data_IF_977943783898
#
_entry.id   IF_977943783898
#
_cell.length_a   1.000
_cell.length_b   1.000
_cell.length_c   1.000
_cell.angle_alpha   90.00
_cell.angle_beta   90.00
_cell.angle_gamma   90.00
#
_symmetry.space_group_name_H-M   'P 1'
#
loop_
_entity.id
_entity.type
_entity.pdbx_description
1 polymer ?
#
# COMPACT_ATOMS: atom_id res chain seq x y z
N UNK A 1 6.95 -11.62 26.36
CA UNK A 1 7.19 -10.10 26.61
C UNK A 1 8.41 -9.47 26.61
N UNK A 2 9.42 -9.56 26.77
CA UNK A 2 10.90 -9.77 26.65
C UNK A 2 11.26 -9.90 24.76
N UNK A 3 10.90 -10.65 24.29
CA UNK A 3 11.58 -10.60 22.67
C UNK A 3 10.84 -9.46 21.53
N UNK A 4 9.85 -9.31 22.40
CA UNK A 4 8.79 -7.80 21.26
C UNK A 4 9.82 -6.71 21.27
N UNK A 5 10.60 -6.46 22.68
CA UNK A 5 11.08 -4.83 22.70
C UNK A 5 12.48 -4.75 21.66
N UNK A 6 13.12 -6.30 21.79
CA UNK A 6 14.67 -6.09 21.75
C UNK A 6 14.44 -5.64 19.54
N UNK A 7 13.57 -6.59 19.02
CA UNK A 7 13.25 -6.09 17.43
C UNK A 7 11.76 -4.70 17.60
N UNK A 8 11.31 -4.12 18.42
CA UNK A 8 11.06 -3.06 18.15
C UNK A 8 12.01 -1.77 18.07
N UNK A 9 13.34 -2.30 19.08
CA UNK A 9 14.05 -0.61 19.44
C UNK A 9 15.01 -0.92 17.64
N UNK A 10 15.12 -2.50 17.33
CA UNK A 10 15.97 -2.04 16.20
C UNK A 10 15.49 -1.72 14.61
N UNK A 11 13.67 -1.88 14.61
CA UNK A 11 12.97 -1.07 13.78
C UNK A 11 12.95 0.19 13.80
N UNK A 12 13.24 0.48 14.55
CA UNK A 12 13.24 2.39 14.61
C UNK A 12 14.19 3.35 15.16
N UNK A 13 15.36 2.67 15.51
CA UNK A 13 16.90 3.37 16.13
C UNK A 13 17.59 3.95 14.93
N UNK A 14 17.87 5.00 14.51
CA UNK A 14 18.46 5.60 13.49
C UNK A 14 17.64 6.07 12.34
N UNK A 15 16.20 6.17 12.73
CA UNK A 15 15.25 6.24 11.26
C UNK A 15 14.63 7.71 11.89
N UNK A 16 15.06 8.93 10.51
CA UNK A 16 14.55 10.24 10.87
C UNK A 16 12.91 10.53 10.45
N UNK A 17 12.38 9.65 9.75
CA UNK A 17 11.18 9.67 9.06
C UNK A 17 11.01 8.12 8.19
N UNK A 18 9.66 8.17 7.87
CA UNK A 18 8.92 7.34 6.83
C UNK A 18 9.94 6.69 5.83
N UNK A 19 10.54 8.09 5.24
CA UNK A 19 11.14 7.74 3.52
C UNK A 19 12.54 6.72 4.01
N UNK A 20 12.91 6.73 5.27
CA UNK A 20 14.40 6.00 5.63
C UNK A 20 14.10 4.55 5.39
N UNK A 21 12.47 4.21 5.72
CA UNK A 21 12.57 2.46 5.66
C UNK A 21 12.76 1.71 4.88
N UNK A 22 13.35 0.93 4.37
CA UNK A 22 13.63 0.05 3.26
C UNK A 22 12.58 -0.52 2.08
N UNK A 23 11.77 -0.78 2.57
CA UNK A 23 10.19 -0.64 1.73
C UNK A 23 9.92 0.67 1.35
N UNK A 24 9.93 1.40 2.38
CA UNK A 24 9.74 2.65 1.80
C UNK A 24 10.64 3.43 0.14
N UNK A 25 12.01 2.88 0.54
CA UNK A 25 13.00 2.94 -0.47
C UNK A 25 12.96 2.37 -1.89
N UNK A 26 12.56 0.96 -1.68
CA UNK A 26 11.91 0.24 -2.56
C UNK A 26 10.92 0.90 -3.25
N UNK A 27 9.99 0.85 -2.57
CA UNK A 27 8.79 1.81 -3.38
C UNK A 27 8.78 3.32 -3.93
N UNK A 28 9.56 3.81 -3.46
CA UNK A 28 10.09 5.01 -4.28
C UNK A 28 10.71 4.98 -5.57
N UNK A 29 11.70 3.95 -5.64
CA UNK A 29 12.71 3.66 -6.76
C UNK A 29 11.71 3.26 -7.95
N UNK A 30 10.58 1.98 -7.49
CA UNK A 30 9.95 1.52 -8.45
C UNK A 30 8.91 2.50 -8.66
N UNK A 31 8.14 3.17 -7.66
CA UNK A 31 7.29 4.15 -8.78
C UNK A 31 7.37 5.10 -9.36
N UNK A 32 9.18 5.48 -8.91
CA UNK A 32 9.78 6.73 -10.00
C UNK A 32 10.12 6.19 -11.47
N UNK A 33 10.32 4.62 -11.73
CA UNK A 33 10.42 3.98 -12.67
C UNK A 33 9.14 4.36 -14.10
N UNK A 34 8.31 4.21 -12.98
CA UNK A 34 6.86 4.26 -13.76
C UNK A 34 6.00 5.79 -13.78
N UNK A 35 6.33 6.59 -13.19
CA UNK A 35 6.19 8.00 -12.92
C UNK A 35 5.16 8.07 -12.37
N UNK A 36 4.84 7.42 -11.25
CA UNK A 36 3.74 7.35 -9.86
C UNK A 36 4.34 8.00 -8.69
N UNK A 37 5.55 8.61 -8.59
CA UNK A 37 5.89 8.50 -7.45
C UNK A 37 5.76 10.37 -7.05
N UNK A 38 4.97 10.77 -6.10
CA UNK A 38 4.77 12.28 -5.87
C UNK A 38 5.79 13.35 -5.38
N UNK A 39 7.00 13.47 -6.18
CA UNK A 39 8.57 13.64 -6.28
C UNK A 39 8.10 15.23 -6.27
N UNK A 40 7.50 15.73 -6.76
CA UNK A 40 7.43 17.13 -7.05
C UNK A 40 6.15 17.83 -5.88
N UNK A 41 5.33 17.34 -5.26
CA UNK A 41 4.61 17.16 -4.56
C UNK A 41 5.42 17.10 -3.08
N UNK A 42 6.27 16.00 -2.45
CA UNK A 42 7.39 16.42 -1.59
C UNK A 42 8.34 17.19 -1.63
N UNK A 43 8.90 17.69 -2.78
CA UNK A 43 9.48 19.18 -2.57
C UNK A 43 11.05 18.38 -3.08
N UNK A 44 11.01 16.98 -3.01
CA UNK A 44 12.41 16.46 -4.07
C UNK A 44 12.84 16.87 -4.82
N UNK A 45 13.80 16.96 -5.63
CA UNK A 45 14.95 17.32 -6.50
C UNK A 45 14.23 16.08 -7.43
N UNK A 46 13.95 16.72 -8.69
CA UNK A 46 13.36 15.88 -9.68
C UNK A 46 14.30 15.57 -10.51
N UNK A 47 14.52 13.90 -11.21
CA UNK A 47 15.45 13.54 -12.44
C UNK A 47 15.04 14.14 -13.11
N UNK A 48 15.83 14.67 -14.24
CA UNK A 48 15.42 15.10 -15.40
C UNK A 48 14.53 14.37 -16.95
N UNK A 49 14.48 12.95 -15.62
CA UNK A 49 13.45 11.34 -16.60
C UNK A 49 12.20 11.68 -15.94
N UNK A 50 12.10 12.89 -14.22
CA UNK A 50 10.72 12.58 -13.63
C UNK A 50 9.98 13.87 -14.17
N UNK A 51 8.81 13.84 -15.20
CA UNK A 51 7.99 14.60 -15.23
C UNK A 51 6.56 14.38 -15.71
N UNK A 52 5.80 15.25 -15.78
CA UNK A 52 4.67 14.96 -16.61
C UNK A 52 4.57 14.46 -18.08
N UNK A 53 6.04 14.54 -18.80
CA UNK A 53 6.33 14.36 -20.23
C UNK A 53 6.59 12.69 -20.16
N UNK A 54 7.37 12.58 -19.15
CA UNK A 54 7.42 10.86 -18.46
C UNK A 54 6.04 10.16 -19.29
N UNK A 55 5.15 10.78 -17.74
CA UNK A 55 3.83 9.91 -17.76
C UNK A 55 2.90 10.27 -18.86
N UNK A 56 2.56 10.86 -19.53
CA UNK A 56 2.49 11.03 -20.55
C UNK A 56 2.81 10.15 -21.73
N UNK A 57 4.77 10.36 -22.07
CA UNK A 57 4.82 9.15 -22.71
C UNK A 57 4.52 8.08 -22.68
N UNK A 58 4.59 7.42 -21.66
CA UNK A 58 4.19 6.03 -20.93
C UNK A 58 2.47 5.90 -21.27
N UNK A 59 1.62 6.91 -20.97
CA UNK A 59 0.26 6.81 -21.16
C UNK A 59 0.01 6.47 -22.73
N UNK A 60 0.86 7.23 -23.58
CA UNK A 60 0.67 7.44 -25.13
C UNK A 60 0.86 6.02 -25.49
N UNK A 61 2.52 5.62 -24.95
CA UNK A 61 2.46 4.39 -25.69
C UNK A 61 1.85 3.28 -25.18
N UNK A 62 1.34 3.26 -24.06
CA UNK A 62 0.37 1.97 -23.35
C UNK A 62 -1.19 1.97 -24.45
N UNK A 63 -1.27 3.00 -24.43
CA UNK A 63 -3.12 3.50 -25.47
C UNK A 63 -2.16 2.88 -26.73
N UNK A 64 -1.19 2.61 -27.59
CA UNK A 64 -0.43 2.79 -28.91
C UNK A 64 -0.68 0.94 -28.83
N UNK A 65 -0.27 0.79 -27.88
CA UNK A 65 -0.17 -1.04 -27.38
C UNK A 65 -1.18 -1.66 -27.41
N UNK A 66 -2.13 -0.99 -26.78
CA UNK A 66 -4.16 -1.59 -26.87
C UNK A 66 -4.56 -1.18 -27.52
N UNK A 67 -4.48 0.06 -28.87
CA UNK A 67 -4.94 -0.38 -30.10
C UNK A 67 -4.10 -1.23 -31.07
N UNK A 68 -2.89 -1.93 -31.02
CA UNK A 68 -2.62 -2.69 -31.86
C UNK A 68 -3.16 -4.34 -31.29
N UNK A 69 -2.80 -4.40 -30.04
CA UNK A 69 -3.48 -5.50 -29.81
C UNK A 69 -4.94 -5.52 -29.94
N UNK A 70 -5.87 -4.64 -29.53
CA UNK A 70 -7.23 -5.17 -30.22
C UNK A 70 -6.87 -5.34 -32.11
N UNK A 71 -6.20 -4.26 -33.13
CA UNK A 71 -6.36 -4.98 -34.21
C UNK A 71 -5.31 -5.78 -34.60
N UNK A 72 -4.55 -6.40 -34.19
CA UNK A 72 -3.80 -7.90 -34.12
C UNK A 72 -4.55 -8.83 -33.70
N UNK A 73 -5.86 -8.81 -32.89
CA UNK A 73 -6.49 -10.23 -32.63
C UNK A 73 -7.60 -9.68 -33.52
N UNK A 74 -8.36 -8.58 -34.33
CA UNK A 74 -9.32 -8.28 -34.55
C UNK A 74 -8.95 -9.27 -36.15
N UNK A 75 -7.82 -8.90 -36.85
CA UNK A 75 -7.31 -9.49 -38.09
C UNK A 75 -6.78 -10.73 -37.88
N UNK A 76 -6.44 -11.53 -36.72
CA UNK A 76 -5.51 -12.50 -36.24
C UNK A 76 -6.38 -13.55 -35.59
N UNK A 77 -7.29 -13.25 -35.60
CA UNK A 77 -8.83 -13.88 -34.24
C UNK A 77 -8.76 -16.06 -34.98
N UNK A 78 -9.42 -15.54 -36.37
CA UNK A 78 -9.81 -17.08 -36.56
C UNK A 78 -8.19 -17.85 -37.09
N UNK A 79 -7.18 -17.79 -36.73
CA UNK A 79 -5.62 -18.37 -36.69
C UNK A 79 -5.54 -19.08 -35.55
N UNK A 80 -5.67 -18.84 -34.81
CA UNK A 80 -5.39 -19.14 -32.81
C UNK A 80 -6.60 -19.92 -32.17
N UNK A 81 -5.64 -20.94 -31.72
CA UNK A 81 -6.12 -21.83 -31.15
C UNK A 81 -7.12 -21.43 -29.86
N UNK A 82 -8.09 -22.00 -29.30
CA UNK A 82 -8.63 -21.35 -27.63
C UNK A 82 -7.63 -21.30 -26.61
N UNK A 83 -6.78 -21.57 -26.43
CA UNK A 83 -5.10 -21.20 -24.97
C UNK A 83 -4.91 -20.09 -25.71
N UNK A 84 -4.38 -19.87 -27.26
CA UNK A 84 -3.57 -19.08 -27.44
C UNK A 84 -4.59 -17.64 -27.45
N UNK A 85 -5.87 -17.55 -27.98
CA UNK A 85 -6.81 -16.80 -28.06
C UNK A 85 -6.85 -16.22 -25.75
N UNK A 86 -7.23 -17.15 -25.61
CA UNK A 86 -6.79 -16.94 -24.08
C UNK A 86 -5.87 -16.09 -23.57
N UNK A 87 -4.96 -16.36 -23.89
CA UNK A 87 -4.00 -15.56 -23.42
C UNK A 87 -3.79 -14.05 -23.72
N UNK A 88 -4.10 -14.44 -25.20
CA UNK A 88 -3.73 -12.81 -25.87
C UNK A 88 -5.11 -11.89 -25.06
N UNK A 89 -6.32 -12.37 -24.50
CA UNK A 89 -6.92 -11.59 -24.18
C UNK A 89 -6.96 -11.58 -22.67
N UNK A 90 -6.18 -12.28 -21.74
CA UNK A 90 -5.54 -11.79 -20.84
C UNK A 90 -4.43 -10.65 -20.93
N UNK A 91 -3.62 -10.34 -21.97
CA UNK A 91 -2.32 -10.00 -22.35
C UNK A 91 -3.14 -8.82 -22.69
N UNK A 92 -4.51 -8.35 -23.09
CA UNK A 92 -4.92 -7.03 -23.59
C UNK A 92 -5.88 -6.35 -22.13
N UNK A 93 -6.58 -6.98 -21.46
CA UNK A 93 -7.13 -6.77 -20.04
C UNK A 93 -5.91 -6.31 -19.16
N UNK A 94 -4.84 -7.10 -18.99
CA UNK A 94 -3.80 -6.33 -18.61
C UNK A 94 -3.19 -5.29 -18.75
N UNK A 95 -3.10 -4.90 -20.17
CA UNK A 95 -2.79 -3.41 -20.82
C UNK A 95 -3.84 -2.48 -20.67
N UNK A 96 -5.02 -2.56 -20.62
CA UNK A 96 -6.51 -2.06 -19.85
C UNK A 96 -6.15 -1.34 -18.95
N UNK A 97 -5.95 -2.38 -17.93
CA UNK A 97 -5.96 -2.44 -16.78
C UNK A 97 -4.69 -1.20 -16.24
N UNK A 98 -3.62 -1.52 -17.01
CA UNK A 98 -2.39 -0.47 -16.73
C UNK A 98 -2.67 0.52 -17.55
N UNK A 99 -3.55 1.02 -18.54
CA UNK A 99 -3.53 2.14 -19.04
C UNK A 99 -4.24 2.66 -18.01
N UNK A 100 -5.55 2.67 -17.77
CA UNK A 100 -6.86 2.78 -16.65
C UNK A 100 -5.63 3.05 -15.48
N UNK A 101 -5.19 2.44 -15.06
CA UNK A 101 -4.01 3.04 -13.91
C UNK A 101 -3.40 4.49 -14.15
N UNK A 102 -2.13 4.47 -15.39
CA UNK A 102 -1.93 5.48 -16.09
C UNK A 102 -2.70 6.64 -16.03
N UNK A 103 -3.84 6.96 -16.59
CA UNK A 103 -4.47 7.91 -16.48
C UNK A 103 -4.94 8.06 -15.24
N UNK A 104 -5.60 7.23 -14.14
CA UNK A 104 -6.12 7.50 -13.20
C UNK A 104 -5.05 7.78 -11.86
N UNK A 105 -3.97 7.54 -12.16
CA UNK A 105 -2.87 7.49 -10.53
C UNK A 105 -1.88 8.28 -11.43
N UNK A 106 -0.94 7.93 -12.56
CA UNK A 106 0.13 9.13 -13.14
C UNK A 106 0.27 10.50 -13.11
N UNK A 107 -1.18 10.63 -14.22
CA UNK A 107 -1.98 11.61 -14.66
C UNK A 107 -2.26 12.81 -13.26
N UNK A 108 -2.97 12.16 -12.18
CA UNK A 108 -3.87 12.87 -11.15
C UNK A 108 -2.99 13.24 -10.42
N UNK A 109 -3.89 15.06 -10.27
CA UNK A 109 -2.66 15.44 -9.11
C UNK A 109 -3.39 15.27 -8.13
N UNK A 110 -4.22 14.83 -7.87
CA UNK A 110 -5.44 14.45 -6.33
C UNK A 110 -4.48 13.29 -5.61
N UNK A 111 -4.25 12.30 -6.99
CA UNK A 111 -3.54 10.59 -6.14
C UNK A 111 -2.07 11.31 -5.88
N UNK A 112 -1.44 12.41 -6.00
CA UNK A 112 0.12 12.85 -5.78
C UNK A 112 -0.42 13.71 -4.39
N UNK A 113 -1.27 14.76 -4.43
CA UNK A 113 -1.85 14.95 -3.02
C UNK A 113 -1.86 13.90 -1.75
N UNK A 114 -2.91 13.10 -2.20
CA UNK A 114 -3.39 12.17 -1.34
C UNK A 114 -1.88 11.30 -0.63
N UNK A 115 -1.05 11.25 -1.97
CA UNK A 115 0.27 10.40 -1.28
C UNK A 115 1.15 10.85 -0.74
N UNK A 116 1.21 12.67 -0.87
CA UNK A 116 2.15 13.18 -0.17
C UNK A 116 1.07 13.65 1.46
N UNK A 117 -0.10 13.16 1.42
CA UNK A 117 -0.68 13.70 3.00
C UNK A 117 -0.49 12.39 3.61
N UNK A 118 -0.30 10.83 2.74
CA UNK A 118 0.28 9.58 3.30
C UNK A 118 1.56 9.84 4.05
N UNK A 119 2.59 10.07 3.64
CA UNK A 119 3.89 9.94 3.68
C UNK A 119 4.12 11.28 4.77
N UNK A 120 3.52 12.28 4.94
CA UNK A 120 3.84 13.47 5.71
C UNK A 120 2.99 13.48 6.90
N UNK A 121 1.70 13.16 7.21
CA UNK A 121 1.28 13.21 8.12
C UNK A 121 0.38 12.19 8.77
N UNK A 122 0.00 11.44 7.89
CA UNK A 122 -1.03 10.08 7.92
C UNK A 122 -0.10 8.67 8.24
N UNK A 123 1.34 8.80 7.75
CA UNK A 123 1.96 7.86 8.29
C UNK A 123 2.20 7.39 9.60
N UNK A 124 2.00 5.99 10.35
CA UNK A 124 2.11 5.97 11.44
C UNK A 124 3.08 5.98 12.29
N UNK A 125 4.26 6.19 11.86
CA UNK A 125 5.81 6.92 12.38
C UNK A 125 5.25 8.28 12.95
N UNK A 126 4.95 9.00 12.60
CA UNK A 126 4.29 10.41 13.31
C UNK A 126 3.80 10.06 14.47
N UNK A 127 3.34 8.81 14.99
CA UNK A 127 2.10 8.18 16.33
C UNK A 127 2.52 7.35 16.96
N UNK A 128 4.26 6.76 16.83
CA UNK A 128 4.22 5.75 17.33
C UNK A 128 4.76 6.33 19.18
N UNK A 129 4.94 7.46 19.03
CA UNK A 129 5.82 7.63 20.70
C UNK A 129 4.24 8.55 21.27
N UNK A 130 3.12 8.42 20.93
CA UNK A 130 1.57 8.60 21.47
C UNK A 130 1.20 7.64 22.93
N UNK A 131 1.95 6.41 22.52
CA UNK A 131 1.78 5.21 23.84
C UNK A 131 2.45 4.17 23.34
N UNK A 132 2.67 3.36 24.75
CA UNK A 132 3.12 2.07 24.05
C UNK A 132 2.46 1.43 23.22
N UNK A 133 1.24 1.07 23.40
CA UNK A 133 0.51 0.46 22.51
C UNK A 133 0.11 0.78 20.72
N UNK A 134 0.74 1.65 20.97
CA UNK A 134 0.83 2.90 19.67
C UNK A 134 2.02 2.81 19.04
N UNK A 135 3.50 2.09 19.64
CA UNK A 135 4.40 1.98 19.59
C UNK A 135 4.75 0.49 18.99
N UNK A 136 3.99 -0.38 19.79
CA UNK A 136 3.40 -1.99 19.15
C UNK A 136 2.61 -2.04 17.96
N UNK A 137 1.69 -1.39 17.89
CA UNK A 137 0.82 -1.49 16.82
C UNK A 137 1.90 -0.94 15.02
N UNK A 138 2.66 0.60 15.79
CA UNK A 138 3.74 0.91 14.58
C UNK A 138 4.77 -0.21 14.10
N UNK A 139 5.11 -0.63 15.34
CA UNK A 139 6.20 -1.93 14.59
C UNK A 139 5.36 -3.08 14.05
N UNK A 140 3.62 -3.69 14.19
CA UNK A 140 3.28 -4.90 13.45
C UNK A 140 3.27 -3.87 12.30
N UNK A 141 2.72 -2.89 12.16
CA UNK A 141 2.55 -2.56 11.07
C UNK A 141 4.03 -2.16 9.81
N UNK A 142 4.83 -2.23 10.13
CA UNK A 142 6.14 -1.86 9.60
C UNK A 142 6.54 -3.22 9.22
N UNK A 143 6.38 -4.22 9.94
CA UNK A 143 6.55 -5.51 9.42
C UNK A 143 5.90 -6.25 8.72
N UNK A 144 4.54 -5.87 8.55
CA UNK A 144 4.21 -6.52 7.60
C UNK A 144 3.87 -5.79 6.16
N UNK A 145 4.12 -4.33 6.25
CA UNK A 145 4.88 -3.56 5.19
C UNK A 145 5.78 -3.93 4.32
N UNK A 146 6.80 -4.60 5.21
CA UNK A 146 8.08 -4.84 4.95
C UNK A 146 8.10 -6.27 4.39
N UNK A 147 7.13 -7.24 4.75
CA UNK A 147 6.99 -8.74 4.05
C UNK A 147 6.45 -8.38 3.03
N UNK A 148 5.30 -7.66 2.89
CA UNK A 148 4.25 -7.53 1.70
C UNK A 148 5.04 -7.06 0.44
N UNK A 149 6.16 -5.97 0.75
CA UNK A 149 6.90 -5.37 -0.33
C UNK A 149 7.84 -6.24 -0.65
N UNK A 150 8.31 -7.53 0.19
CA UNK A 150 9.38 -8.27 -0.13
C UNK A 150 8.86 -9.20 -0.97
N UNK A 151 7.54 -9.67 -0.57
CA UNK A 151 7.10 -10.64 -1.30
C UNK A 151 6.90 -10.19 -2.39
N UNK A 152 5.72 -9.34 -2.64
CA UNK A 152 5.55 -9.04 -3.94
C UNK A 152 6.53 -8.51 -4.72
N UNK A 153 7.72 -8.20 -4.46
CA UNK A 153 8.99 -8.05 -5.63
C UNK A 153 9.47 -9.37 -5.98
N UNK A 154 9.88 -9.83 -5.00
CA UNK A 154 9.90 -11.58 -5.67
C UNK A 154 9.18 -12.61 -6.61
N UNK A 155 7.61 -12.09 -6.39
CA UNK A 155 6.72 -12.31 -7.19
C UNK A 155 6.75 -11.93 -8.55
N UNK A 156 7.33 -10.50 -8.82
CA UNK A 156 6.92 -10.54 -9.67
C UNK A 156 8.69 -10.10 -10.41
N UNK A 157 9.71 -10.56 -9.48
CA UNK A 157 11.40 -11.48 -10.12
C UNK A 157 10.88 -12.40 -10.63
N UNK A 158 9.92 -13.48 -9.95
CA UNK A 158 9.98 -14.66 -10.83
C UNK A 158 8.59 -14.79 -11.68
N UNK A 159 7.75 -13.76 -11.98
CA UNK A 159 7.17 -13.99 -12.96
C UNK A 159 7.46 -13.23 -14.21
N UNK A 160 8.45 -12.30 -14.04
CA UNK A 160 9.34 -11.80 -14.94
C UNK A 160 10.56 -12.85 -15.58
N UNK A 161 11.01 -13.86 -14.74
CA UNK A 161 11.75 -14.98 -15.45
C UNK A 161 10.96 -15.84 -16.04
N UNK A 162 9.87 -16.12 -15.44
CA UNK A 162 9.29 -17.47 -15.48
C UNK A 162 8.94 -16.91 -17.36
N UNK A 163 7.71 -15.55 -17.12
CA UNK A 163 7.50 -14.85 -18.38
C UNK A 163 8.17 -14.84 -19.63
N UNK A 164 10.00 -15.07 -19.70
CA UNK A 164 11.13 -15.08 -20.80
C UNK A 164 11.52 -16.34 -20.78
N UNK A 165 11.55 -17.31 -19.72
CA UNK A 165 12.09 -18.41 -19.92
C UNK A 165 11.26 -19.59 -20.16
N UNK A 166 10.02 -19.62 -19.96
CA UNK A 166 8.82 -20.64 -20.33
C UNK A 166 9.06 -20.61 -22.12
N UNK A 167 8.68 -19.39 -22.90
CA UNK A 167 9.07 -19.46 -24.41
C UNK A 167 10.36 -19.53 -24.20
N UNK A 168 11.28 -19.33 -24.01
CA UNK A 168 12.61 -20.05 -24.24
C UNK A 168 13.05 -21.48 -24.17
N UNK A 169 13.00 -21.99 -23.30
CA UNK A 169 12.18 -23.43 -23.19
C UNK A 169 11.91 -24.03 -24.21
N UNK A 170 10.64 -23.61 -24.24
CA UNK A 170 9.76 -24.21 -25.26
C UNK A 170 10.57 -24.23 -26.86
N UNK A 171 10.62 -23.09 -27.05
CA UNK A 171 11.53 -23.22 -28.05
C UNK A 171 12.96 -23.75 -28.52
N UNK A 172 13.54 -23.90 -27.27
CA UNK A 172 14.52 -24.99 -27.15
C UNK A 172 13.93 -26.19 -27.19
N UNK A 173 13.46 -27.10 -26.44
CA UNK A 173 12.78 -27.98 -26.67
C UNK A 173 12.19 -28.27 -27.97
N UNK A 174 11.43 -27.66 -29.19
CA UNK A 174 11.26 -27.67 -29.54
C UNK A 174 11.95 -27.49 -31.19
N UNK A 175 14.10 -27.31 -30.79
CA UNK A 175 15.16 -27.04 -31.59
C UNK A 175 14.91 -25.88 -32.44
N UNK A 176 14.16 -25.05 -32.15
CA UNK A 176 14.48 -23.86 -32.89
C UNK A 176 15.76 -23.05 -33.14
N UNK A 177 16.43 -23.10 -32.03
CA UNK A 177 17.73 -22.72 -31.91
C UNK A 177 18.93 -23.48 -32.77
N UNK A 178 18.37 -24.70 -33.38
CA UNK A 178 19.07 -25.60 -33.56
C UNK A 178 19.59 -24.92 -35.59
N UNK A 179 18.94 -23.73 -36.17
CA UNK A 179 19.62 -23.26 -37.09
C UNK A 179 19.41 -21.89 -37.01
N UNK A 180 20.36 -20.83 -37.88
CA UNK A 180 20.05 -19.20 -37.34
C UNK A 180 18.86 -18.41 -38.49
N UNK A 181 18.27 -19.37 -39.03
CA UNK A 181 17.54 -19.04 -40.52
C UNK A 181 16.03 -18.85 -39.55
N UNK A 182 15.74 -19.81 -38.79
CA UNK A 182 15.05 -19.82 -37.93
C UNK A 182 14.38 -19.09 -36.49
N UNK A 183 15.21 -17.98 -36.34
CA UNK A 183 15.26 -16.86 -35.48
C UNK A 183 13.88 -16.16 -35.12
N UNK A 184 12.41 -16.43 -35.37
CA UNK A 184 11.15 -15.39 -35.03
C UNK A 184 11.23 -15.68 -33.38
N UNK A 185 11.71 -14.59 -33.06
CA UNK A 185 12.13 -13.66 -31.79
C UNK A 185 10.56 -14.14 -31.07
N UNK A 186 9.83 -14.50 -30.60
CA UNK A 186 8.23 -14.64 -30.12
C UNK A 186 8.21 -14.41 -28.52
N UNK A 187 9.68 -13.22 -28.34
CA UNK A 187 9.58 -12.93 -26.92
C UNK A 187 8.45 -11.90 -26.45
N UNK A 188 7.21 -12.12 -26.12
CA UNK A 188 5.90 -11.32 -25.65
C UNK A 188 6.44 -10.37 -24.93
N UNK A 189 6.23 -9.15 -25.05
CA UNK A 189 6.54 -7.72 -24.60
C UNK A 189 5.84 -7.66 -23.85
N UNK A 190 5.61 -8.46 -22.47
CA UNK A 190 4.41 -8.19 -21.78
C UNK A 190 5.05 -7.34 -20.21
N UNK A 191 6.40 -7.65 -19.69
CA UNK A 191 6.91 -7.62 -18.74
C UNK A 191 6.46 -6.33 -18.12
N UNK A 192 6.48 -5.22 -18.87
CA UNK A 192 6.60 -3.63 -18.55
C UNK A 192 4.98 -3.47 -17.67
N UNK A 193 4.21 -4.22 -18.31
CA UNK A 193 2.21 -3.84 -17.84
C UNK A 193 2.31 -4.12 -16.45
N UNK A 194 2.34 -5.78 -15.99
CA UNK A 194 1.91 -6.51 -14.93
C UNK A 194 2.77 -5.88 -13.59
N UNK A 195 4.23 -5.78 -14.21
CA UNK A 195 5.18 -4.98 -12.86
C UNK A 195 4.78 -3.71 -12.59
N UNK A 196 3.99 -2.60 -13.40
CA UNK A 196 3.58 -1.08 -13.19
C UNK A 196 2.56 -1.45 -12.19
N UNK A 197 1.13 -2.34 -12.41
CA UNK A 197 0.22 -2.46 -11.79
C UNK A 197 0.44 -2.99 -10.39
N UNK A 198 0.72 -3.90 -9.82
CA UNK A 198 1.13 -4.51 -8.73
C UNK A 198 1.98 -4.13 -8.26
N UNK A 199 3.15 -2.54 -8.62
CA UNK A 199 3.37 -1.80 -7.44
C UNK A 199 2.69 -0.78 -7.31
N UNK A 200 1.38 -0.33 -7.83
CA UNK A 200 0.50 0.46 -7.10
C UNK A 200 -0.33 0.31 -6.46
N UNK A 201 -0.38 -1.45 -6.58
CA UNK A 201 -1.07 -1.70 -5.37
C UNK A 201 -0.25 -2.49 -4.26
N UNK A 202 0.76 -2.62 -3.97
CA UNK A 202 1.61 -2.28 -3.05
C UNK A 202 1.19 -1.00 -2.19
N UNK A 203 1.59 -0.02 -2.82
CA UNK A 203 1.45 1.05 -2.38
C UNK A 203 0.35 1.49 -1.61
N UNK A 204 -0.78 0.85 -2.14
CA UNK A 204 -2.38 0.63 -1.48
C UNK A 204 -2.32 0.11 -0.46
N UNK A 205 -2.00 -0.97 -0.40
CA UNK A 205 -1.72 -1.89 0.90
C UNK A 205 -0.90 -1.37 1.78
N UNK A 206 -0.04 -0.32 1.06
CA UNK A 206 0.92 -0.17 2.40
C UNK A 206 0.24 0.90 3.43
N UNK A 207 -0.48 1.88 2.62
CA UNK A 207 -1.71 2.81 2.80
C UNK A 207 -2.82 2.32 3.91
N UNK A 208 -3.54 1.38 3.51
CA UNK A 208 -4.26 0.40 4.33
C UNK A 208 -4.01 -0.24 5.39
N UNK A 209 -2.34 -0.84 5.45
CA UNK A 209 -1.91 -1.11 6.71
C UNK A 209 -1.50 0.13 7.51
N UNK A 210 -0.75 0.74 7.22
CA UNK A 210 -1.59 2.42 8.34
C UNK A 210 -2.77 2.95 9.30
N UNK A 211 -3.63 2.73 7.75
CA UNK A 211 -4.90 3.35 8.16
C UNK A 211 -5.48 2.19 9.31
N UNK A 212 -5.55 0.87 8.93
CA UNK A 212 -5.91 -0.48 10.18
C UNK A 212 -5.09 -0.01 11.43
N UNK A 213 -4.03 0.66 11.53
CA UNK A 213 -2.92 0.49 12.66
C UNK A 213 -3.80 2.13 13.08
N UNK A 214 -3.86 3.02 12.56
CA UNK A 214 -4.77 3.57 12.90
C UNK A 214 -6.15 3.43 13.73
N UNK A 215 -7.06 2.33 13.43
CA UNK A 215 -8.52 2.52 13.35
C UNK A 215 -7.62 1.20 14.79
N UNK A 216 -7.03 0.46 14.69
CA UNK A 216 -6.49 -0.29 16.09
C UNK A 216 -6.30 0.49 17.43
N UNK A 217 -5.32 1.74 16.98
CA UNK A 217 -4.79 2.54 18.35
C UNK A 217 -6.12 3.03 18.88
N UNK A 218 -7.38 4.02 17.93
CA UNK A 218 -8.26 4.46 18.38
C UNK A 218 -9.21 3.55 18.64
N UNK A 219 -9.42 2.09 18.69
CA UNK A 219 -10.05 1.22 19.12
C UNK A 219 -9.94 1.02 20.58
N UNK A 220 -8.35 0.77 20.79
CA UNK A 220 -7.41 0.59 21.78
C UNK A 220 -7.89 1.54 23.20
N UNK A 221 -7.66 3.22 22.65
CA UNK A 221 -8.14 4.21 23.35
C UNK A 221 -9.55 4.14 23.70
N UNK A 222 -10.20 3.86 22.88
CA UNK A 222 -11.77 3.85 23.69
C UNK A 222 -12.34 2.59 24.19
N UNK A 223 -11.58 1.54 24.04
CA UNK A 223 -12.03 0.72 24.93
C UNK A 223 -11.06 0.61 26.58
N UNK A 224 -10.08 1.28 26.30
CA UNK A 224 -9.42 1.67 27.83
C UNK A 224 -9.46 3.36 28.42
N UNK A 225 -10.82 3.73 27.89
CA UNK A 225 -10.89 5.13 28.27
C UNK A 225 -11.47 4.93 29.57
N UNK A 226 -11.31 5.80 30.35
CA UNK A 226 -11.75 5.94 31.88
C UNK A 226 -12.82 6.04 32.19
N UNK A 227 -13.73 4.94 32.87
CA UNK A 227 -14.83 4.87 33.81
C UNK A 227 -14.93 5.40 35.13
N UNK A 228 -16.41 6.14 35.56
CA UNK A 228 -16.65 6.88 36.57
C UNK A 228 -15.53 5.81 37.76
N UNK A 229 -15.24 6.30 38.58
CA UNK A 229 -15.12 5.72 39.70
C UNK A 229 -15.85 5.87 40.62
N UNK A 230 -16.86 5.74 40.41
CA UNK A 230 -18.34 5.36 41.67
C UNK A 230 -18.76 4.44 40.99
N UNK A 231 -18.31 3.13 41.85
CA UNK A 231 -19.10 2.03 42.24
C UNK A 231 -20.38 2.10 42.32
N UNK A 232 -21.91 1.60 41.56
CA UNK A 232 -23.18 1.68 42.49
C UNK A 232 -22.78 0.23 43.45
N UNK A 233 -23.65 0.65 44.13
CA UNK A 233 -24.21 -0.39 45.30
C UNK A 233 -25.60 -1.14 44.65
N UNK A 234 -25.61 -2.28 44.10
CA UNK A 234 -27.06 -2.65 44.33
C UNK A 234 -28.23 -2.44 45.32
N UNK A 235 -29.16 -2.89 44.93
CA UNK A 235 -30.15 -2.49 46.56
C UNK A 235 -29.92 -3.38 47.66
N UNK A 236 -29.18 -4.57 47.22
CA UNK A 236 -28.83 -5.14 48.54
C UNK A 236 -27.70 -5.22 49.30
N UNK A 237 -26.84 -4.31 48.58
CA UNK A 237 -25.53 -3.90 49.25
C UNK A 237 -25.57 -2.24 49.78
N UNK A 238 -26.98 -1.28 49.03
CA UNK A 238 -27.42 -0.30 49.70
C UNK A 238 -27.30 -0.21 51.14
N UNK A 239 -28.02 -1.36 51.62
CA UNK A 239 -28.46 -1.77 53.17
C UNK A 239 -27.50 -1.89 54.06
N UNK A 240 -26.57 -2.46 53.16
CA UNK A 240 -24.73 -3.06 54.16
C UNK A 240 -23.73 -1.74 54.41
N UNK A 241 -23.60 -0.99 53.22
CA UNK A 241 -22.76 -0.16 53.17
C UNK A 241 -23.54 1.48 53.41
N UNK A 242 -24.84 2.15 53.38
CA UNK A 242 -25.31 3.22 53.76
C UNK A 242 -24.87 3.95 51.90
N UNK A 243 -24.96 3.65 51.34
CA UNK A 243 -24.46 4.22 50.73
C UNK A 243 -25.56 3.87 48.92
N UNK A 244 -26.61 5.59 48.61
CA UNK A 244 -27.54 5.64 47.96
C UNK A 244 -27.13 4.93 46.29
N UNK A 245 -28.61 4.50 46.10
CA UNK A 245 -28.54 3.79 44.49
C UNK A 245 -28.12 5.28 43.49
N UNK A 246 -27.33 4.89 42.64
CA UNK A 246 -27.18 5.95 41.55
C UNK A 246 -26.72 5.74 40.53
N UNK A 247 -27.19 6.60 39.62
CA UNK A 247 -26.33 5.90 37.84
C UNK A 247 -24.44 6.50 38.28
N UNK A 248 -23.93 5.51 37.56
CA UNK A 248 -22.32 6.15 37.43
C UNK A 248 -22.08 7.11 37.02
N UNK A 249 -21.29 8.18 37.52
CA UNK A 249 -21.00 9.22 37.35
C UNK A 249 -19.84 9.63 37.05
N UNK A 250 -19.25 10.61 36.39
CA UNK A 250 -17.87 11.17 36.90
C UNK A 250 -18.33 12.03 37.77
N UNK A 251 -16.58 12.27 38.67
CA UNK A 251 -16.85 14.04 39.34
C UNK A 251 -16.76 14.83 38.59
N UNK A 252 -16.62 16.04 39.39
CA UNK A 252 -16.27 16.83 38.41
C UNK A 252 -14.94 17.13 37.81
N UNK A 253 -13.86 16.74 38.58
CA UNK A 253 -12.77 16.73 38.16
C UNK A 253 -12.14 15.60 37.32
N UNK A 254 -12.43 14.66 37.15
CA UNK A 254 -12.74 13.22 36.21
C UNK A 254 -13.46 13.79 35.01
N UNK A 255 -14.74 14.11 34.99
CA UNK A 255 -15.16 15.16 33.58
C UNK A 255 -14.30 16.01 33.30
N UNK A 256 -13.61 16.78 33.85
CA UNK A 256 -12.26 17.42 32.71
C UNK A 256 -11.50 16.82 32.44
N UNK A 257 -11.03 15.60 32.95
CA UNK A 257 -9.79 14.56 32.07
C UNK A 257 -10.50 13.65 31.07
N UNK A 258 -11.83 13.32 31.09
CA UNK A 258 -12.44 12.59 30.33
C UNK A 258 -12.85 13.25 29.13
N UNK A 259 -12.97 14.62 29.39
CA UNK A 259 -13.18 15.95 28.35
C UNK A 259 -12.15 15.68 27.27
N UNK A 260 -10.82 15.81 27.76
CA UNK A 260 -9.43 16.47 27.68
C UNK A 260 -9.62 15.23 26.29
N UNK A 261 -9.67 13.56 27.13
CA UNK A 261 -9.38 12.63 26.38
C UNK A 261 -10.13 12.47 25.12
N UNK A 262 -11.79 12.75 25.32
CA UNK A 262 -12.09 12.55 24.37
C UNK A 262 -11.85 13.86 22.85
N UNK A 263 -11.85 14.88 23.41
CA UNK A 263 -11.53 16.02 22.52
C UNK A 263 -9.91 15.35 21.69
N UNK A 264 -9.11 14.84 22.28
CA UNK A 264 -7.94 14.26 21.71
C UNK A 264 -8.07 13.07 20.62
N UNK A 265 -9.27 11.80 20.87
CA UNK A 265 -9.75 10.80 20.16
C UNK A 265 -10.28 11.99 18.91
N UNK A 266 -11.24 12.47 19.46
CA UNK A 266 -11.95 13.09 18.38
C UNK A 266 -10.94 14.16 17.08
N UNK A 267 -9.81 14.80 17.48
CA UNK A 267 -8.88 15.62 16.93
C UNK A 267 -7.81 13.93 15.87
N UNK A 268 -7.52 13.23 16.89
CA UNK A 268 -6.96 12.04 16.16
C UNK A 268 -7.55 11.76 14.98
N UNK A 269 -9.02 11.03 15.30
CA UNK A 269 -10.08 10.94 14.04
C UNK A 269 -10.13 11.93 12.86
N UNK A 270 -10.29 13.24 13.02
CA UNK A 270 -10.29 14.32 12.13
C UNK A 270 -9.29 14.17 11.60
N UNK A 271 -7.93 13.94 12.24
CA UNK A 271 -6.89 13.93 11.52
C UNK A 271 -6.31 12.40 10.47
N UNK A 272 -7.13 11.88 10.83
CA UNK A 272 -6.97 10.12 9.97
C UNK A 272 -8.30 10.36 8.74
N UNK A 273 -9.07 11.08 8.64
CA UNK A 273 -10.61 11.48 7.58
C UNK A 273 -10.34 13.01 6.78
N UNK A 274 -9.49 13.77 7.35
CA UNK A 274 -9.26 15.21 6.24
C UNK A 274 -8.25 14.75 5.37
#
# INVERSE_FOLDING_TARGET
>A
MFHLDTYAGDAVVGISGPMDYKYMKVLRFVLRIISGWPGKALGEKTLKIEGMGHAYYNTILSLIYLALGIAYLKKNAHRFGFLELGHLYIVLLMNMLSTSRAFTLCLSEKYRTVAKIFIQKVHLFYFKDNSEYAMSIHVTVHRISYFAAVYVSIMLSIAACLFNLIPMYNNYAAGNFASFDNLQNTTYGTMLCGSSVSMFDLFLCLMIFNLWGHFKILIYNLDHFPRPATEVVDAEGEERSGRIIGSEMYSESELEEVSVKLKECIQYHMLIVE
#
